data_IF_274154494898
#
_entry.id   IF_274154494898
#
_cell.length_a   1.000
_cell.length_b   1.000
_cell.length_c   1.000
_cell.angle_alpha   90.00
_cell.angle_beta   90.00
_cell.angle_gamma   90.00
#
_symmetry.space_group_name_H-M   'P 1'
#
loop_
_entity.id
_entity.type
_entity.pdbx_description
1 polymer ?
#
# COMPACT_ATOMS: atom_id res chain seq x y z
N UNK A 1 3.96 -4.52 23.06
CA UNK A 1 5.03 -5.01 22.58
C UNK A 1 5.42 -4.30 20.94
N UNK A 2 6.96 -4.11 20.98
CA UNK A 2 7.26 -3.28 20.11
C UNK A 2 7.14 -3.80 18.52
N UNK A 3 6.23 -3.81 17.63
CA UNK A 3 6.40 -4.48 16.39
C UNK A 3 6.75 -3.38 15.55
N UNK A 4 8.19 -3.58 15.16
CA UNK A 4 8.91 -2.67 14.35
C UNK A 4 8.71 -3.28 13.11
N UNK A 5 8.18 -2.53 11.87
CA UNK A 5 7.58 -2.98 10.91
C UNK A 5 8.98 -3.71 10.25
N UNK A 6 8.86 -5.19 10.02
CA UNK A 6 10.36 -5.82 9.38
C UNK A 6 10.11 -5.47 7.93
N UNK A 7 10.71 -4.63 7.10
CA UNK A 7 11.69 -5.18 6.01
C UNK A 7 10.57 -5.00 5.13
N UNK A 8 10.35 -3.97 3.92
CA UNK A 8 10.17 -3.94 2.61
C UNK A 8 11.19 -4.23 1.49
N UNK A 9 11.07 -5.69 1.13
CA UNK A 9 12.61 -6.08 0.53
C UNK A 9 12.49 -5.07 -0.96
N UNK A 10 13.82 -4.27 -0.79
CA UNK A 10 14.18 -3.74 -1.89
C UNK A 10 14.86 -4.46 -3.26
N UNK A 11 15.01 -5.65 -2.96
CA UNK A 11 15.91 -6.57 -4.03
C UNK A 11 15.22 -7.79 -3.49
N UNK A 12 14.83 -9.15 -3.85
CA UNK A 12 14.86 -10.59 -3.64
C UNK A 12 13.50 -10.99 -4.10
N UNK A 13 12.93 -12.40 -3.66
CA UNK A 13 11.76 -12.63 -3.67
C UNK A 13 11.08 -12.55 -2.78
N UNK A 14 9.65 -11.59 -2.93
CA UNK A 14 8.74 -10.95 -2.00
C UNK A 14 7.76 -12.29 -2.26
N UNK A 15 6.78 -13.11 -1.47
CA UNK A 15 5.33 -13.57 -1.40
C UNK A 15 4.49 -12.27 -1.48
N UNK A 16 3.97 -12.49 -2.78
CA UNK A 16 2.76 -11.39 -3.29
C UNK A 16 1.64 -12.53 -3.04
N UNK A 17 0.41 -11.76 -2.71
CA UNK A 17 -1.06 -12.10 -2.52
C UNK A 17 -1.54 -11.39 -3.65
N UNK A 18 -2.68 -11.69 -4.52
CA UNK A 18 -3.61 -11.44 -5.22
C UNK A 18 -4.88 -10.93 -4.35
N UNK A 19 -5.20 -9.44 -4.38
CA UNK A 19 -5.95 -8.74 -3.41
C UNK A 19 -7.31 -8.65 -4.71
N UNK A 20 -8.17 -8.00 -4.36
CA UNK A 20 -9.94 -6.83 -5.00
C UNK A 20 -10.27 -6.45 -3.76
N UNK A 21 -9.67 -4.81 -4.10
CA UNK A 21 -10.39 -4.15 -2.76
C UNK A 21 -11.05 -2.90 -3.94
N UNK A 22 -12.37 -2.94 -3.17
CA UNK A 22 -13.72 -1.86 -3.89
C UNK A 22 -13.59 -2.36 -5.69
N UNK A 23 -13.67 -3.84 -5.80
CA UNK A 23 -13.43 -4.01 -7.32
C UNK A 23 -11.78 -3.62 -7.93
N UNK A 24 -10.99 -2.70 -7.38
CA UNK A 24 -9.71 -2.62 -8.09
C UNK A 24 -8.72 -3.85 -7.34
N UNK A 25 -8.01 -4.63 -8.30
CA UNK A 25 -7.20 -5.49 -8.42
C UNK A 25 -5.88 -5.13 -7.66
N UNK A 26 -4.60 -5.41 -6.25
CA UNK A 26 -3.82 -5.17 -6.26
C UNK A 26 -3.09 -6.48 -5.64
N UNK A 27 -2.14 -6.31 -5.87
CA UNK A 27 -0.93 -7.34 -5.21
C UNK A 27 -0.44 -7.02 -3.82
N UNK A 28 -0.58 -7.79 -2.51
CA UNK A 28 0.29 -7.08 -1.95
C UNK A 28 0.94 -8.23 -1.68
N UNK A 29 2.71 -7.29 -1.04
CA UNK A 29 3.57 -8.31 -0.26
C UNK A 29 2.87 -8.85 1.29
N UNK A 30 2.68 -10.22 1.42
CA UNK A 30 2.55 -10.72 2.48
C UNK A 30 3.32 -10.86 3.69
N UNK A 31 3.68 -9.88 4.67
CA UNK A 31 4.37 -9.65 5.44
C UNK A 31 3.59 -10.14 7.05
N UNK A 32 4.26 -11.67 7.73
CA UNK A 32 3.51 -12.00 9.05
C UNK A 32 4.29 -11.60 9.69
N UNK A 33 5.59 -10.39 9.76
CA UNK A 33 5.87 -9.84 11.06
C UNK A 33 5.08 -8.37 11.40
N UNK A 34 4.09 -8.16 10.52
CA UNK A 34 3.26 -6.28 9.85
C UNK A 34 2.16 -7.00 10.40
N UNK A 35 1.66 -5.79 10.87
CA UNK A 35 -0.08 -5.98 11.22
C UNK A 35 -0.66 -4.14 10.08
N UNK A 36 0.32 -3.94 9.76
CA UNK A 36 -0.17 -2.71 8.79
C UNK A 36 -0.87 -3.50 7.34
N UNK A 37 -2.03 -3.46 7.19
CA UNK A 37 -2.28 -3.59 5.39
C UNK A 37 -2.71 -1.79 4.92
N UNK A 38 -1.75 -1.60 3.68
CA UNK A 38 -1.64 -0.57 3.22
C UNK A 38 -1.41 -0.54 1.51
N UNK A 39 -1.97 0.37 0.51
CA UNK A 39 -1.72 0.11 -0.87
C UNK A 39 -1.31 1.78 -1.25
N UNK A 40 -0.45 1.58 -2.61
CA UNK A 40 0.08 2.80 -3.24
C UNK A 40 -1.55 3.59 -3.83
N UNK A 41 -0.92 4.54 -3.09
CA UNK A 41 -2.55 5.57 -3.81
C UNK A 41 -2.19 6.02 -5.05
N UNK A 42 -2.91 5.86 -6.24
CA UNK A 42 -2.61 6.11 -7.47
C UNK A 42 -2.20 7.33 -7.73
N UNK A 43 -3.44 8.73 -7.16
CA UNK A 43 -3.46 9.65 -7.06
C UNK A 43 -1.71 10.85 -6.51
N UNK A 44 -1.02 10.20 -5.95
CA UNK A 44 0.05 10.59 -4.90
C UNK A 44 1.15 10.02 -5.88
N UNK A 45 1.24 8.47 -6.29
CA UNK A 45 2.00 7.78 -7.29
C UNK A 45 2.16 8.77 -8.42
N UNK A 46 1.34 9.04 -9.22
CA UNK A 46 1.03 9.33 -10.09
C UNK A 46 1.27 11.55 -10.55
N UNK A 47 0.99 12.02 -9.15
CA UNK A 47 1.49 13.00 -8.89
C UNK A 47 2.52 13.31 -8.68
N UNK A 48 3.68 11.81 -8.08
CA UNK A 48 5.36 12.43 -7.76
C UNK A 48 5.73 12.19 -9.15
N UNK A 49 5.78 11.25 -10.06
CA UNK A 49 6.34 10.51 -11.03
C UNK A 49 5.78 11.00 -12.42
N UNK A 50 4.51 10.58 -12.98
CA UNK A 50 4.05 11.11 -14.20
C UNK A 50 2.58 10.82 -14.03
N UNK A 51 1.94 11.54 -14.94
CA UNK A 51 0.27 11.11 -15.24
C UNK A 51 -0.13 9.66 -15.56
N UNK A 52 -0.61 8.51 -14.82
CA UNK A 52 -0.24 7.10 -15.59
C UNK A 52 0.41 5.94 -15.09
N UNK A 53 1.47 6.57 -14.32
CA UNK A 53 2.54 5.63 -14.15
C UNK A 53 2.22 4.94 -13.11
N UNK A 54 1.34 4.86 -12.19
CA UNK A 54 1.18 3.65 -11.52
C UNK A 54 0.27 2.78 -12.15
N UNK A 55 -0.23 2.75 -13.40
CA UNK A 55 -0.65 1.78 -14.25
C UNK A 55 0.43 0.29 -14.35
N UNK A 56 1.78 1.09 -14.07
CA UNK A 56 2.96 0.20 -14.25
C UNK A 56 3.33 -0.35 -13.12
N UNK A 57 3.12 -0.48 -11.87
CA UNK A 57 3.15 -0.99 -10.66
C UNK A 57 2.54 -2.10 -10.70
N UNK A 58 3.99 -3.06 -10.65
CA UNK A 58 3.40 -4.88 -10.78
C UNK A 58 2.84 -5.00 -9.89
N UNK A 59 2.91 -4.40 -8.59
CA UNK A 59 1.77 -4.67 -7.42
C UNK A 59 -0.01 -4.11 -7.16
N UNK A 60 0.06 -2.98 -8.25
CA UNK A 60 -1.15 -2.04 -8.80
C UNK A 60 -1.02 -1.03 -7.62
N UNK A 61 -2.05 -0.11 -8.29
CA UNK A 61 -2.20 1.34 -7.07
C UNK A 61 -3.73 1.06 -6.82
N UNK A 62 -4.17 1.60 -5.63
CA UNK A 62 -5.34 1.83 -5.26
C UNK A 62 -5.67 3.15 -5.80
N UNK A 63 -6.80 3.47 -6.60
CA UNK A 63 -7.49 5.25 -7.53
C UNK A 63 -8.29 5.36 -6.26
N UNK A 64 -8.36 6.51 -5.83
CA UNK A 64 -9.16 7.55 -5.03
C UNK A 64 -9.47 9.02 -5.42
N UNK A 65 -9.95 9.49 -6.53
CA UNK A 65 -9.50 10.34 -6.63
C UNK A 65 -10.74 11.34 -6.04
N UNK A 66 -11.84 10.85 -4.96
CA UNK A 66 -12.63 11.68 -4.28
C UNK A 66 -11.78 11.66 -2.98
N UNK A 67 -10.78 10.79 -2.41
CA UNK A 67 -10.02 10.78 -1.15
C UNK A 67 -9.42 11.65 -0.74
N UNK A 68 -9.48 11.91 0.33
CA UNK A 68 -9.12 13.15 1.45
C UNK A 68 -7.90 12.53 1.94
N UNK A 69 -6.70 13.38 2.36
CA UNK A 69 -5.81 13.03 2.86
C UNK A 69 -5.99 13.07 4.74
N UNK A 70 -6.43 12.20 5.19
CA UNK A 70 -6.53 11.74 6.52
C UNK A 70 -5.23 11.94 7.40
N UNK A 71 -5.53 11.81 8.77
CA UNK A 71 -4.61 11.67 10.07
C UNK A 71 -3.73 10.41 9.31
N UNK A 72 -2.48 10.94 9.64
CA UNK A 72 -1.17 10.64 9.16
C UNK A 72 -0.65 8.94 9.91
N UNK A 73 -0.34 7.96 9.67
CA UNK A 73 0.45 7.36 10.38
C UNK A 73 1.89 6.98 9.62
N UNK A 74 3.36 6.80 10.71
CA UNK A 74 4.16 6.77 9.97
C UNK A 74 4.76 5.40 10.49
N UNK A 75 5.10 4.90 9.03
CA UNK A 75 5.89 2.87 8.96
C UNK A 75 7.22 3.49 8.58
N UNK A 76 8.04 3.11 9.74
CA UNK A 76 9.36 2.83 9.69
C UNK A 76 9.85 1.22 9.64
N UNK A 77 10.35 1.17 8.14
CA UNK A 77 11.04 0.08 8.42
C UNK A 77 12.51 -0.05 8.34
N UNK A 78 12.87 -1.24 8.85
CA UNK A 78 14.36 -1.76 9.50
C UNK A 78 15.38 -1.40 8.26
N UNK A 79 15.06 -1.01 6.64
CA UNK A 79 16.21 -1.05 5.93
C UNK A 79 16.27 0.56 5.51
N UNK A 80 15.44 1.38 6.63
CA UNK A 80 15.69 3.06 6.82
C UNK A 80 14.63 3.64 6.27
N UNK A 81 13.30 2.44 5.18
CA UNK A 81 12.41 3.56 4.50
C UNK A 81 11.15 3.96 5.29
N UNK A 82 10.87 5.16 4.99
CA UNK A 82 10.14 5.51 5.53
C UNK A 82 8.78 5.79 4.76
N UNK A 83 7.54 5.25 5.47
CA UNK A 83 6.34 5.49 4.36
C UNK A 83 4.75 6.09 5.46
N UNK A 84 4.82 6.86 4.87
CA UNK A 84 3.18 7.63 5.35
C UNK A 84 1.91 7.10 4.56
N UNK A 85 0.90 6.93 5.30
CA UNK A 85 -0.15 6.15 5.04
C UNK A 85 -1.47 7.43 5.77
N UNK A 86 -2.70 7.51 4.88
CA UNK A 86 -3.98 7.88 5.32
C UNK A 86 -4.62 6.67 5.70
N UNK A 87 -6.05 6.21 6.63
CA UNK A 87 -6.77 5.61 6.25
C UNK A 87 -7.37 5.46 5.49
N UNK A 88 -7.84 4.81 4.80
CA UNK A 88 -9.26 4.79 4.06
C UNK A 88 -10.23 3.01 4.08
N UNK A 89 -11.11 2.94 3.72
CA UNK A 89 -11.91 1.66 4.39
C UNK A 89 -12.72 1.12 3.18
N UNK A 90 -12.83 0.08 2.86
CA UNK A 90 -13.47 -0.31 1.89
C UNK A 90 -13.90 -2.32 1.75
N UNK A 91 -14.43 -2.89 0.60
CA UNK A 91 -14.34 -3.80 0.62
C UNK A 91 -13.62 -4.88 0.18
N UNK A 92 -12.55 -5.83 1.07
CA UNK A 92 -11.49 -6.36 0.17
C UNK A 92 -11.95 -7.73 -0.07
N UNK A 93 -11.94 -8.41 -0.90
CA UNK A 93 -11.79 -9.94 -1.60
C UNK A 93 -10.38 -10.92 -1.85
N UNK A 94 -10.35 -11.64 -1.32
CA UNK A 94 -9.14 -12.70 -1.72
C UNK A 94 -9.54 -14.10 -1.73
N UNK A 95 -9.84 -14.69 -2.71
CA UNK A 95 -10.29 -15.97 -3.17
C UNK A 95 -11.62 -16.05 -3.15
N UNK A 96 -12.27 -17.20 -2.21
CA UNK A 96 -13.71 -16.72 -1.83
C UNK A 96 -13.97 -15.67 -0.96
N UNK A 97 -12.93 -15.63 -0.04
CA UNK A 97 -13.44 -14.52 1.18
C UNK A 97 -13.52 -13.06 0.87
N UNK A 98 -14.70 -12.33 1.67
CA UNK A 98 -14.89 -11.08 1.37
C UNK A 98 -15.01 -10.12 3.17
N UNK A 99 -14.58 -8.96 2.92
CA UNK A 99 -14.54 -8.51 4.12
C UNK A 99 -14.82 -6.83 4.04
N UNK A 100 -16.30 -6.74 4.36
CA UNK A 100 -16.89 -5.28 4.38
C UNK A 100 -15.97 -4.51 5.87
N UNK A 101 -15.87 -2.98 5.05
CA UNK A 101 -14.99 -2.00 6.32
C UNK A 101 -13.63 -2.02 6.67
N UNK A 102 -13.23 -3.30 5.81
CA UNK A 102 -11.77 -3.04 6.09
C UNK A 102 -11.24 -1.88 5.94
N UNK A 103 -10.55 -1.61 7.20
CA UNK A 103 -9.67 -0.02 7.11
C UNK A 103 -8.09 -0.90 6.99
N UNK A 104 -7.79 0.31 5.64
CA UNK A 104 -6.34 0.01 5.30
C UNK A 104 -5.58 1.45 4.94
N UNK A 105 -4.11 1.66 5.09
CA UNK A 105 -3.43 3.07 4.53
C UNK A 105 -3.14 3.03 3.13
N UNK A 106 -3.60 4.28 3.04
CA UNK A 106 -3.24 4.48 1.32
C UNK A 106 -1.82 5.31 2.02
N UNK A 107 -0.81 4.70 1.01
CA UNK A 107 0.33 5.75 0.77
C UNK A 107 0.86 7.20 -0.01
N UNK A 108 0.85 8.22 0.96
CA UNK A 108 0.93 9.37 0.38
C UNK A 108 2.09 10.25 0.59
N UNK A 109 3.61 9.63 1.13
CA UNK A 109 4.57 9.95 0.99
C UNK A 109 5.89 8.49 1.01
N UNK A 110 6.68 8.42 0.58
CA UNK A 110 7.83 7.26 1.01
C UNK A 110 9.23 8.25 0.79
N UNK A 111 10.30 7.56 1.61
CA UNK A 111 11.70 7.95 1.51
C UNK A 111 12.22 6.51 1.62
N UNK A 112 12.83 6.35 0.94
CA UNK A 112 13.70 6.87 -0.34
C UNK A 112 12.19 7.09 -1.60
N UNK A 113 12.28 8.06 -2.65
CA UNK A 113 10.93 7.52 -3.33
C UNK A 113 11.00 6.23 -4.29
N UNK A 114 9.63 5.60 -4.66
CA UNK A 114 9.43 4.51 -5.23
C UNK A 114 10.57 4.82 -6.32
N UNK A 115 10.85 3.44 -6.63
CA UNK A 115 12.23 3.80 -8.26
C UNK A 115 11.33 3.29 -9.45
N UNK A 116 11.40 4.47 -10.10
CA UNK A 116 10.40 4.51 -11.52
C UNK A 116 11.20 3.43 -12.49
#
# INVERSE_FOLDING_TARGET
MNTGYNFIPRYGYVLTGGLSVDNQQVWAQIDTGSSALFFTWAEWYDGLTYPGASSLLPTGAYACPSCTVGPITDLKFEDGTEVHIFPHSGTLHSGSMSIDGITFGLVNFQDPPPMC
#
